data_IF_003213233131
#
_entry.id   IF_003213233131
#
_cell.length_a   1.000
_cell.length_b   1.000
_cell.length_c   1.000
_cell.angle_alpha   90.00
_cell.angle_beta   90.00
_cell.angle_gamma   90.00
#
_symmetry.space_group_name_H-M   'P 1'
#
loop_
_entity.id
_entity.type
_entity.pdbx_description
1 polymer ?
#
# COMPACT_ATOMS: atom_id res chain seq x y z
N UNK A 1 -37.34 -8.64 23.48
CA UNK A 1 -36.52 -8.53 22.57
C UNK A 1 -35.20 -7.42 22.43
N UNK A 2 -33.71 -8.25 22.79
CA UNK A 2 -32.68 -8.02 23.14
C UNK A 2 -31.85 -6.89 22.13
N UNK A 3 -31.66 -5.35 22.53
CA UNK A 3 -30.55 -4.80 22.29
C UNK A 3 -29.97 -4.18 23.76
N UNK A 4 -28.93 -4.96 23.86
CA UNK A 4 -28.11 -4.50 25.17
C UNK A 4 -26.97 -5.16 23.83
N UNK A 5 -26.16 -3.99 23.69
CA UNK A 5 -25.09 -3.70 22.94
C UNK A 5 -24.29 -2.86 23.67
N UNK A 6 -23.70 -2.96 24.62
CA UNK A 6 -22.69 -2.42 25.62
C UNK A 6 -22.30 -1.13 24.75
N UNK A 7 -22.55 0.30 25.19
CA UNK A 7 -21.90 1.27 25.36
C UNK A 7 -20.89 1.30 25.79
N UNK A 8 -19.82 1.23 25.58
CA UNK A 8 -18.05 0.55 26.58
C UNK A 8 -17.35 1.13 25.72
N UNK A 9 -17.07 2.69 25.50
CA UNK A 9 -15.96 3.18 24.56
C UNK A 9 -14.47 2.72 26.29
N UNK A 10 -14.07 1.86 25.72
CA UNK A 10 -13.01 1.66 26.41
C UNK A 10 -12.05 1.80 25.41
N UNK A 11 -10.84 2.62 25.06
CA UNK A 11 -9.68 2.67 24.71
C UNK A 11 -9.30 1.82 25.85
N UNK A 12 -9.19 0.35 26.08
CA UNK A 12 -8.04 -0.43 26.55
C UNK A 12 -7.37 -0.65 25.88
N UNK A 13 -6.04 0.05 26.24
CA UNK A 13 -4.96 -0.58 25.42
C UNK A 13 -4.34 -2.01 26.00
N UNK A 14 -5.47 -3.23 25.66
CA UNK A 14 -4.74 -4.23 25.82
C UNK A 14 -4.13 -4.29 24.72
N UNK A 15 -2.78 -5.24 25.81
CA UNK A 15 -1.38 -5.40 25.08
C UNK A 15 -1.52 -5.38 23.56
N UNK A 16 -1.59 -4.42 23.09
CA UNK A 16 -0.70 -4.64 21.62
C UNK A 16 0.16 -5.55 20.91
N UNK A 17 1.09 -5.52 21.80
CA UNK A 17 2.10 -6.68 21.87
C UNK A 17 2.42 -7.82 20.84
N UNK A 18 1.01 -8.56 20.39
CA UNK A 18 0.48 -9.68 20.19
C UNK A 18 0.19 -8.90 18.25
N UNK A 19 -0.40 -8.03 18.40
CA UNK A 19 -0.58 -7.60 16.75
C UNK A 19 0.40 -6.82 16.41
N UNK A 20 0.78 -6.16 17.27
CA UNK A 20 2.78 -5.32 16.57
C UNK A 20 3.68 -6.46 16.13
N UNK A 21 3.42 -7.46 17.03
CA UNK A 21 4.26 -9.17 16.20
C UNK A 21 3.75 -9.44 15.03
N UNK A 22 2.09 -9.39 14.62
CA UNK A 22 1.64 -9.42 13.45
C UNK A 22 1.98 -8.81 12.65
N UNK A 23 1.71 -7.27 12.33
CA UNK A 23 2.27 -6.08 11.58
C UNK A 23 4.20 -6.47 11.47
N UNK A 24 4.92 -6.54 12.20
CA UNK A 24 5.79 -7.09 12.08
C UNK A 24 6.62 -8.12 11.10
N UNK A 25 5.61 -9.47 11.43
CA UNK A 25 5.81 -10.28 10.74
C UNK A 25 4.84 -10.48 9.01
N UNK A 26 4.20 -9.75 8.84
CA UNK A 26 3.62 -9.10 7.37
C UNK A 26 4.76 -8.05 7.17
N UNK A 27 5.09 -6.84 8.12
CA UNK A 27 6.60 -6.12 6.95
C UNK A 27 7.89 -7.38 6.74
N UNK A 28 7.94 -8.24 7.09
CA UNK A 28 9.36 -8.56 6.97
C UNK A 28 9.03 -10.14 5.74
N UNK A 29 7.82 -10.29 5.70
CA UNK A 29 7.31 -11.34 4.91
C UNK A 29 7.73 -10.74 3.08
N UNK A 30 7.65 -9.85 2.70
CA UNK A 30 8.36 -9.01 1.65
C UNK A 30 9.93 -9.57 1.11
N UNK A 31 10.57 -9.41 2.01
CA UNK A 31 12.02 -9.99 2.36
C UNK A 31 12.33 -11.25 2.26
N UNK A 32 11.70 -12.34 2.87
CA UNK A 32 11.31 -13.30 2.44
C UNK A 32 10.80 -14.27 1.27
N UNK A 33 9.89 -13.60 0.86
CA UNK A 33 8.92 -14.04 -0.16
C UNK A 33 8.41 -12.48 -1.37
N UNK A 34 8.54 -12.37 -2.20
CA UNK A 34 9.75 -12.80 -2.98
C UNK A 34 11.25 -12.20 -2.98
N UNK A 35 11.21 -11.68 -1.95
CA UNK A 35 12.60 -10.29 -1.86
C UNK A 35 13.77 -11.22 -2.43
N UNK A 36 13.75 -12.29 -2.47
CA UNK A 36 15.18 -13.11 -3.01
C UNK A 36 15.45 -12.93 -4.65
N UNK A 37 13.98 -13.10 -4.90
CA UNK A 37 13.46 -13.39 -6.55
C UNK A 37 13.69 -11.86 -7.26
N UNK A 38 13.20 -10.84 -6.57
CA UNK A 38 12.88 -9.57 -6.85
C UNK A 38 14.35 -8.95 -6.83
N UNK A 39 14.65 -8.69 -5.75
CA UNK A 39 16.42 -8.10 -5.19
C UNK A 39 17.50 -8.96 -6.47
N UNK A 40 17.16 -10.04 -6.85
CA UNK A 40 17.75 -11.16 -8.08
C UNK A 40 17.53 -10.42 -9.53
N UNK A 41 16.92 -9.55 -9.63
CA UNK A 41 16.82 -8.46 -10.60
C UNK A 41 15.71 -10.33 -11.99
N UNK A 42 16.23 -11.11 -12.28
CA UNK A 42 15.63 -11.81 -12.85
C UNK A 42 14.05 -12.17 -13.16
N UNK A 43 13.50 -11.66 -12.42
CA UNK A 43 11.96 -11.18 -12.71
C UNK A 43 11.56 -9.72 -12.63
N UNK A 44 12.29 -8.86 -13.09
CA UNK A 44 12.29 -7.96 -13.44
C UNK A 44 12.10 -7.61 -14.94
N UNK A 45 11.95 -8.61 -15.96
CA UNK A 45 12.70 -8.66 -17.11
C UNK A 45 11.05 -9.07 -17.71
N UNK A 46 9.92 -9.21 -16.93
CA UNK A 46 8.87 -9.59 -17.80
C UNK A 46 7.49 -8.32 -17.42
N UNK A 47 6.66 -8.46 -18.86
CA UNK A 47 6.08 -6.99 -19.00
C UNK A 47 6.49 -6.31 -19.48
N UNK A 48 5.62 -5.08 -19.55
CA UNK A 48 6.09 -4.09 -19.93
C UNK A 48 7.63 -2.98 -18.90
N UNK A 49 7.91 -3.53 -17.90
CA UNK A 49 9.18 -3.27 -16.76
C UNK A 49 10.14 -3.14 -17.35
N UNK A 50 10.71 -3.85 -18.27
CA UNK A 50 12.66 -3.90 -18.99
C UNK A 50 12.03 -2.94 -20.26
N UNK A 51 11.49 -3.26 -21.03
CA UNK A 51 10.87 -2.46 -22.28
C UNK A 51 10.71 -0.67 -22.35
N UNK A 52 9.49 -0.47 -20.76
CA UNK A 52 9.13 0.76 -20.98
C UNK A 52 8.86 1.34 -19.20
N UNK A 53 8.84 0.78 -18.36
CA UNK A 53 9.05 1.11 -17.21
C UNK A 53 10.99 2.18 -16.56
N UNK A 54 11.16 0.40 -17.05
CA UNK A 54 12.86 1.31 -16.62
C UNK A 54 13.87 2.22 -17.21
N UNK A 55 13.43 2.34 -18.69
CA UNK A 55 14.30 3.15 -19.28
C UNK A 55 13.65 4.54 -18.92
N UNK A 56 12.38 4.27 -19.29
CA UNK A 56 11.44 5.52 -18.37
C UNK A 56 11.79 6.34 -17.04
N UNK A 57 11.66 5.32 -16.14
CA UNK A 57 12.45 5.78 -15.11
C UNK A 57 13.82 6.43 -14.59
N UNK A 58 14.69 5.54 -15.72
CA UNK A 58 16.44 6.04 -15.86
C UNK A 58 15.99 7.57 -16.66
N UNK A 59 15.50 7.35 -17.61
CA UNK A 59 14.95 9.06 -18.10
C UNK A 59 14.81 10.41 -17.52
N UNK A 60 14.11 9.75 -15.98
CA UNK A 60 13.53 10.59 -15.19
C UNK A 60 15.19 11.10 -14.29
N UNK A 61 15.29 10.11 -14.08
CA UNK A 61 16.42 9.96 -12.92
C UNK A 61 17.77 11.13 -13.85
N UNK A 62 18.17 10.90 -14.75
CA UNK A 62 19.07 11.27 -15.39
C UNK A 62 18.54 12.97 -15.75
N UNK A 63 17.32 13.58 -16.16
CA UNK A 63 16.47 14.81 -16.03
C UNK A 63 16.92 14.88 -14.49
N UNK A 64 16.62 14.32 -13.12
CA UNK A 64 16.55 15.03 -12.21
C UNK A 64 17.85 15.07 -11.74
N UNK A 65 19.03 14.38 -11.97
CA UNK A 65 20.46 14.88 -11.59
C UNK A 65 21.01 15.72 -12.21
N UNK A 66 20.54 16.89 -13.48
CA UNK A 66 20.77 17.86 -13.95
C UNK A 66 19.89 19.16 -13.14
N UNK A 67 19.36 18.92 -12.35
CA UNK A 67 18.27 20.12 -11.53
C UNK A 67 17.41 20.29 -12.13
N UNK A 68 16.58 19.83 -13.08
CA UNK A 68 15.47 19.74 -14.36
C UNK A 68 14.72 19.23 -13.55
N UNK A 69 13.34 19.81 -13.54
CA UNK A 69 11.91 19.20 -13.99
C UNK A 69 11.79 18.43 -14.87
N UNK A 70 11.38 16.75 -14.90
CA UNK A 70 10.67 16.48 -16.44
C UNK A 70 9.56 16.93 -16.09
N UNK A 71 9.79 18.26 -16.86
CA UNK A 71 8.06 18.32 -17.74
C UNK A 71 7.29 17.43 -18.90
N UNK A 72 8.36 17.43 -19.92
CA UNK A 72 8.00 17.32 -21.51
C UNK A 72 8.94 16.10 -21.77
N UNK A 73 8.64 15.11 -21.84
CA UNK A 73 9.56 13.71 -22.37
C UNK A 73 9.45 13.69 -24.26
N UNK A 74 10.57 13.97 -24.61
CA UNK A 74 10.33 13.86 -26.06
C UNK A 74 10.26 12.31 -26.84
N UNK A 75 10.81 11.50 -25.68
CA UNK A 75 10.55 10.08 -26.69
C UNK A 75 9.55 9.34 -26.56
N UNK A 76 8.32 9.70 -26.06
CA UNK A 76 7.04 9.39 -26.32
C UNK A 76 6.26 9.60 -27.21
N UNK A 77 5.97 9.00 -27.66
CA UNK A 77 4.86 8.79 -29.18
C UNK A 77 4.71 10.42 -29.78
N UNK A 78 5.98 10.91 -29.57
CA UNK A 78 6.08 12.77 -30.28
C UNK A 78 6.62 13.58 -29.33
N UNK A 79 6.24 13.42 -28.37
CA UNK A 79 6.61 14.13 -26.75
C UNK A 79 5.32 14.01 -26.02
N UNK A 80 5.65 13.70 -24.13
CA UNK A 80 4.05 14.20 -23.61
C UNK A 80 4.68 14.26 -22.17
N UNK A 81 3.57 14.78 -21.85
CA UNK A 81 3.76 15.38 -20.46
C UNK A 81 4.55 14.62 -18.92
N UNK A 82 5.19 14.39 -18.89
CA UNK A 82 6.14 13.38 -17.71
C UNK A 82 5.68 14.01 -16.73
N UNK A 83 5.25 15.09 -15.84
CA UNK A 83 5.51 15.89 -14.95
C UNK A 83 4.12 15.29 -13.97
N UNK A 84 2.64 15.05 -14.54
CA UNK A 84 1.54 14.50 -14.54
C UNK A 84 1.40 12.95 -14.80
N UNK A 85 2.40 12.09 -15.63
CA UNK A 85 2.33 11.02 -15.77
C UNK A 85 2.15 10.10 -14.85
N UNK A 86 0.64 9.56 -14.76
CA UNK A 86 0.12 8.64 -13.36
C UNK A 86 0.98 7.42 -13.36
N UNK A 87 1.67 6.72 -14.80
CA UNK A 87 2.04 5.70 -14.41
C UNK A 87 3.94 5.85 -14.08
N UNK A 88 4.69 6.25 -14.27
CA UNK A 88 5.77 6.82 -13.70
C UNK A 88 5.96 7.83 -12.61
N UNK A 89 4.81 8.79 -12.41
CA UNK A 89 4.39 9.00 -10.97
C UNK A 89 5.60 10.05 -10.16
N UNK A 90 6.62 10.30 -11.12
CA UNK A 90 7.84 11.13 -10.78
C UNK A 90 8.35 12.34 -9.38
N UNK A 91 6.78 12.17 -9.05
CA UNK A 91 6.54 13.12 -7.45
C UNK A 91 5.94 12.29 -6.46
N UNK A 92 5.52 10.94 -6.84
CA UNK A 92 5.02 10.34 -5.64
C UNK A 92 5.88 9.78 -4.81
N UNK A 93 6.40 10.15 -3.12
CA UNK A 93 7.10 9.99 -2.76
C UNK A 93 7.80 8.61 -2.25
N UNK A 94 7.14 7.39 -2.48
CA UNK A 94 7.99 5.86 -3.05
C UNK A 94 8.41 5.76 -3.81
N UNK A 95 8.53 6.80 -4.82
CA UNK A 95 9.02 6.87 -5.97
C UNK A 95 10.48 7.93 -6.33
N UNK A 96 10.55 8.95 -5.84
CA UNK A 96 11.50 10.28 -5.61
C UNK A 96 12.55 10.05 -5.09
N UNK A 97 11.89 10.24 -3.76
CA UNK A 97 13.01 10.11 -2.91
C UNK A 97 14.10 8.69 -2.90
N UNK A 98 13.71 7.40 -3.51
CA UNK A 98 14.62 6.17 -3.56
C UNK A 98 15.32 6.34 -4.82
N UNK A 99 14.30 7.17 -6.01
CA UNK A 99 15.07 7.52 -7.43
C UNK A 99 16.54 8.08 -6.83
N UNK A 100 15.82 8.88 -6.25
CA UNK A 100 17.29 9.71 -5.89
C UNK A 100 18.52 9.92 -5.29
N UNK A 101 17.83 8.62 -4.21
CA UNK A 101 19.13 8.34 -3.35
C UNK A 101 19.69 7.24 -3.82
N UNK A 102 19.20 6.16 -4.34
CA UNK A 102 19.78 5.09 -4.59
C UNK A 102 19.51 4.36 -6.22
N UNK A 103 18.79 4.95 -7.16
CA UNK A 103 18.87 5.37 -8.82
C UNK A 103 17.46 3.65 -8.88
N UNK A 104 17.77 3.84 -9.93
CA UNK A 104 16.04 3.14 -10.90
C UNK A 104 15.53 2.09 -10.61
N UNK A 105 16.98 0.84 -10.24
CA UNK A 105 16.81 -0.48 -10.46
C UNK A 105 16.49 -0.65 -8.73
N UNK A 106 17.26 0.02 -7.88
CA UNK A 106 16.97 0.02 -6.48
C UNK A 106 15.65 0.95 -5.90
N UNK A 107 15.28 1.82 -6.25
CA UNK A 107 13.91 2.33 -6.67
C UNK A 107 12.60 1.68 -6.88
N UNK A 108 12.84 0.32 -7.91
CA UNK A 108 11.81 -0.25 -8.33
C UNK A 108 11.67 -1.19 -7.68
N UNK A 109 12.35 -2.20 -7.18
CA UNK A 109 12.96 -3.13 -5.65
C UNK A 109 12.43 -2.71 -4.48
N UNK A 110 12.88 -1.53 -4.03
CA UNK A 110 12.27 -1.39 -2.79
C UNK A 110 10.96 -0.43 -3.14
N UNK A 111 10.25 -0.32 -4.05
CA UNK A 111 9.14 0.39 -4.39
C UNK A 111 7.90 -1.00 -4.10
N UNK A 112 8.57 -1.91 -4.71
CA UNK A 112 7.56 -3.31 -4.95
C UNK A 112 7.39 -3.89 -3.10
N UNK A 113 8.82 -3.81 -2.34
CA UNK A 113 9.09 -4.47 -1.09
C UNK A 113 7.98 -3.67 -0.13
N UNK A 114 7.60 -2.05 -0.81
CA UNK A 114 7.04 -1.24 0.78
C UNK A 114 5.77 -1.33 0.24
N UNK A 115 5.28 -1.75 -0.90
CA UNK A 115 3.96 -1.72 -1.45
C UNK A 115 2.92 -2.93 -1.21
N UNK A 116 4.04 -4.57 -1.47
CA UNK A 116 3.80 -5.52 -1.09
C UNK A 116 3.32 -5.47 0.66
N UNK A 117 3.96 -4.88 1.46
CA UNK A 117 4.27 -4.59 2.81
C UNK A 117 2.61 -4.03 3.18
N UNK A 118 2.52 -2.80 2.49
CA UNK A 118 1.32 -2.02 2.38
C UNK A 118 0.11 -2.70 2.65
N UNK A 119 0.25 -3.42 1.10
CA UNK A 119 -0.78 -4.59 0.18
C UNK A 119 -1.24 -5.55 1.57
N UNK A 120 -0.55 -5.95 2.64
CA UNK A 120 -0.41 -7.25 3.71
C UNK A 120 -0.91 -6.18 4.78
N UNK A 121 -0.22 -5.55 5.14
CA UNK A 121 -0.40 -4.77 6.32
C UNK A 121 -1.84 -4.09 6.65
N UNK A 122 -2.53 -3.38 5.43
CA UNK A 122 -3.97 -3.30 4.90
C UNK A 122 -4.80 -3.89 5.26
N UNK A 123 -4.32 -5.17 4.32
CA UNK A 123 -5.53 -6.39 4.52
C UNK A 123 -5.57 -7.03 6.03
N UNK A 124 -4.51 -7.16 7.07
CA UNK A 124 -4.74 -7.49 8.17
C UNK A 124 -5.30 -6.89 9.10
N UNK A 125 -5.16 -5.41 9.09
CA UNK A 125 -5.64 -4.23 10.08
C UNK A 125 -7.08 -4.52 9.69
N UNK A 126 -7.70 -4.57 7.88
CA UNK A 126 -8.93 -4.72 7.96
C UNK A 126 -9.49 -6.12 8.56
N UNK A 127 -9.20 -7.13 8.39
CA UNK A 127 -9.28 -8.06 8.72
C UNK A 127 -9.59 -8.26 10.80
N UNK A 128 -8.86 -7.18 10.99
CA UNK A 128 -8.84 -7.13 12.49
C UNK A 128 -10.11 -6.21 12.87
N UNK A 129 -10.23 -5.41 12.12
CA UNK A 129 -11.92 -4.59 12.60
C UNK A 129 -12.79 -5.01 11.89
N UNK A 130 -13.08 -6.37 11.16
CA UNK A 130 -13.98 -7.37 10.86
C UNK A 130 -13.89 -8.51 12.10
N UNK A 131 -13.11 -7.89 13.23
CA UNK A 131 -13.05 -9.44 14.20
C UNK A 131 -12.67 -10.92 14.05
N UNK A 132 -12.04 -11.00 12.96
CA UNK A 132 -10.74 -11.94 12.13
C UNK A 132 -10.09 -12.50 13.93
N UNK A 133 -9.88 -13.56 14.00
CA UNK A 133 -8.49 -14.03 15.18
C UNK A 133 -7.27 -14.02 14.50
N UNK A 134 -6.10 -13.46 15.28
CA UNK A 134 -5.16 -12.92 14.74
C UNK A 134 -4.40 -13.73 13.80
N UNK A 135 -4.22 -14.99 14.25
CA UNK A 135 -3.76 -15.50 13.49
C UNK A 135 -3.94 -16.01 11.73
N UNK A 136 -5.89 -15.71 12.10
CA UNK A 136 -6.35 -16.18 10.73
C UNK A 136 -5.96 -14.97 9.78
N UNK A 137 -6.08 -13.76 10.62
CA UNK A 137 -5.84 -12.26 9.37
C UNK A 137 -4.53 -12.90 9.11
N UNK A 138 -3.49 -12.88 9.75
CA UNK A 138 -1.90 -12.97 9.72
C UNK A 138 -2.36 -13.91 8.26
N UNK A 139 -2.42 -15.45 8.52
CA UNK A 139 -2.28 -16.04 7.47
C UNK A 139 -2.90 -15.44 5.76
N UNK A 140 -4.27 -15.18 6.34
CA UNK A 140 -5.00 -14.36 4.67
C UNK A 140 -3.92 -13.04 4.27
N UNK A 141 -3.33 -12.48 5.21
CA UNK A 141 -2.33 -11.10 5.15
C UNK A 141 -1.13 -12.23 4.13
N UNK A 142 -0.42 -12.93 4.42
CA UNK A 142 0.43 -13.82 3.95
C UNK A 142 0.29 -14.66 2.86
N UNK A 143 -1.35 -15.19 2.27
CA UNK A 143 -1.68 -15.55 1.27
C UNK A 143 -2.12 -14.73 0.70
N UNK A 144 -2.39 -13.66 0.51
CA UNK A 144 -3.05 -12.36 -0.34
C UNK A 144 -1.52 -12.07 -0.86
N UNK A 145 -0.22 -12.02 -0.01
CA UNK A 145 0.81 -11.23 -0.47
C UNK A 145 1.89 -12.59 -1.17
N UNK A 146 1.05 -13.62 -0.92
CA UNK A 146 2.19 -14.57 -1.67
C UNK A 146 1.15 -15.55 -2.91
N UNK A 147 0.00 -14.67 -3.17
CA UNK A 147 -0.71 -14.86 -4.27
C UNK A 147 -0.30 -14.80 -5.86
N UNK A 148 -0.44 -15.24 -6.93
CA UNK A 148 -0.27 -14.80 -8.16
C UNK A 148 -0.43 -13.34 -8.81
N UNK A 149 -1.33 -12.54 -7.55
CA UNK A 149 -1.72 -11.18 -7.94
C UNK A 149 -0.61 -10.13 -8.21
N UNK A 150 0.52 -9.89 -6.85
CA UNK A 150 1.39 -8.45 -6.49
C UNK A 150 2.72 -9.35 -7.19
N UNK A 151 2.57 -10.93 -7.48
CA UNK A 151 3.96 -11.04 -8.71
C UNK A 151 3.74 -10.80 -10.01
N UNK A 152 2.58 -10.71 -10.72
CA UNK A 152 2.14 -10.80 -12.14
C UNK A 152 2.68 -9.03 -12.39
N UNK A 153 2.18 -8.31 -11.50
CA UNK A 153 1.79 -6.62 -11.29
C UNK A 153 3.62 -6.43 -11.29
N UNK A 154 4.34 -6.92 -10.95
CA UNK A 154 6.04 -6.70 -11.05
C UNK A 154 6.20 -6.21 -12.34
N UNK A 155 5.74 -6.22 -13.38
CA UNK A 155 6.10 -6.05 -14.83
C UNK A 155 5.23 -5.03 -15.55
N UNK A 156 3.93 -4.08 -14.28
CA UNK A 156 2.94 -2.99 -14.28
C UNK A 156 2.91 -2.34 -12.96
N UNK A 157 4.29 -1.61 -12.71
CA UNK A 157 4.22 -1.49 -11.11
C UNK A 157 3.08 -0.17 -10.89
N UNK A 158 2.47 0.59 -11.64
CA UNK A 158 1.19 1.58 -11.34
C UNK A 158 0.04 1.01 -10.99
N UNK A 159 -0.43 -0.33 -11.62
CA UNK A 159 -1.51 -1.03 -11.09
C UNK A 159 -0.67 -1.45 -9.87
N UNK A 160 0.51 -2.55 -9.40
CA UNK A 160 0.79 -2.61 -8.39
C UNK A 160 0.46 -1.72 -6.85
N UNK A 161 0.88 -1.02 -7.56
CA UNK A 161 0.57 0.36 -6.72
C UNK A 161 -0.54 0.77 -5.99
N UNK A 162 -1.17 1.08 -7.23
CA UNK A 162 -3.08 1.42 -6.98
C UNK A 162 -3.79 0.14 -5.99
N UNK A 163 -3.31 -1.41 -6.29
CA UNK A 163 -3.69 -2.39 -5.75
C UNK A 163 -3.54 -2.54 -4.00
N UNK A 164 -1.93 -2.25 -3.86
CA UNK A 164 -1.52 -1.99 -2.81
C UNK A 164 -2.44 -1.09 -1.53
N UNK A 165 -2.92 0.21 -2.18
CA UNK A 165 -3.58 1.23 -0.86
C UNK A 165 -4.54 0.54 -0.76
N UNK A 166 -5.59 0.00 -1.99
CA UNK A 166 -7.21 -0.67 -1.72
C UNK A 166 -7.42 -1.34 -0.17
N UNK A 167 -6.52 -2.53 0.62
CA UNK A 167 -6.99 -2.73 1.62
C UNK A 167 -6.73 -1.81 3.12
N UNK A 168 -5.84 -1.00 2.49
CA UNK A 168 -5.99 0.13 3.58
C UNK A 168 -7.04 1.28 3.47
N UNK A 169 -7.40 1.46 2.15
CA UNK A 169 -9.12 2.18 1.98
C UNK A 169 -9.66 1.93 3.06
N UNK A 170 -10.15 0.25 2.70
CA UNK A 170 -10.88 0.01 3.18
C UNK A 170 -11.12 -0.24 4.60
N UNK A 171 -9.56 -0.38 5.38
CA UNK A 171 -9.74 -0.34 6.53
C UNK A 171 -9.94 0.73 6.69
N UNK A 172 -9.83 2.17 6.63
CA UNK A 172 -9.88 3.78 7.01
C UNK A 172 -11.43 4.08 6.91
N UNK A 173 -11.60 3.25 5.47
CA UNK A 173 -13.50 3.51 5.45
C UNK A 173 -13.95 2.86 6.70
N UNK A 174 -13.86 1.54 7.16
CA UNK A 174 -14.73 1.28 8.10
C UNK A 174 -14.25 1.93 9.22
N UNK A 175 -13.37 2.29 9.06
CA UNK A 175 -13.16 3.18 11.06
C UNK A 175 -13.82 4.49 10.67
N UNK A 176 -13.76 5.29 9.92
CA UNK A 176 -14.64 6.32 9.52
C UNK A 176 -16.22 6.22 9.61
N UNK A 177 -16.54 5.13 9.33
CA UNK A 177 -18.31 4.78 8.90
C UNK A 177 -18.56 4.73 10.69
N UNK A 178 -17.39 3.56 10.88
CA UNK A 178 -17.98 2.84 12.77
C UNK A 178 -17.92 4.50 13.52
N UNK A 179 -17.53 5.21 13.09
CA UNK A 179 -16.95 6.59 14.28
C UNK A 179 -18.22 7.41 13.89
N UNK A 180 -18.87 7.64 12.01
CA UNK A 180 -19.86 8.58 12.20
C UNK A 180 -20.83 8.47 12.84
N UNK A 181 -21.40 6.64 12.86
CA UNK A 181 -22.53 5.74 13.83
C UNK A 181 -22.36 6.18 14.80
N UNK A 182 -21.15 6.23 15.68
CA UNK A 182 -20.81 6.52 16.61
C UNK A 182 -21.44 7.89 17.35
N UNK A 183 -20.78 8.66 16.44
CA UNK A 183 -21.53 10.21 16.91
C UNK A 183 -22.63 10.34 16.20
N UNK A 184 -23.32 9.60 15.30
CA UNK A 184 -24.90 10.06 15.34
C UNK A 184 -25.76 9.61 16.35
N UNK A 185 -24.91 8.16 17.04
CA UNK A 185 -25.72 7.59 18.10
C UNK A 185 -26.02 8.58 19.52
N UNK A 186 -24.82 9.17 19.66
CA UNK A 186 -24.35 10.17 20.53
C UNK A 186 -25.19 11.30 20.49
N UNK A 187 -25.94 11.94 19.47
CA UNK A 187 -26.26 12.48 19.28
C UNK A 187 -27.83 12.55 19.19
N UNK A 188 -28.17 11.33 19.47
CA UNK A 188 -29.57 10.85 19.48
C UNK A 188 -30.19 10.40 20.29
N UNK A 189 -28.85 9.19 21.02
CA UNK A 189 -28.58 9.21 22.75
C UNK A 189 -29.11 10.27 24.08
N UNK A 190 -28.72 11.59 23.23
CA UNK A 190 -28.70 12.62 23.98
C UNK A 190 -29.98 13.28 24.06
N UNK A 191 -31.14 13.05 22.82
CA UNK A 191 -32.16 13.52 22.77
C UNK A 191 -33.35 12.83 23.70
N UNK A 192 -33.12 11.67 23.95
CA UNK A 192 -34.20 10.84 24.58
C UNK A 192 -34.37 10.64 25.50
N UNK A 193 -34.19 11.55 26.49
CA UNK A 193 -34.18 11.71 27.85
C UNK A 193 -35.32 12.97 28.65
N UNK A 194 -36.57 13.34 27.85
CA UNK A 194 -37.16 14.24 28.11
C UNK A 194 -38.35 14.28 27.21
N UNK A 195 -38.95 13.67 27.96
CA UNK A 195 -40.82 13.30 28.25
C UNK A 195 -41.11 11.99 28.18
#
# INVERSE_FOLDING_TARGET
MVISAYVGFRMHLKPYFPTTICLALVVLFPFIYPGCEVLGFSRLLGADLPEFHFPHQQWIYDILKTGRIPFWNPYLYGGGPEFGNPEMAPFYPPVILPLLLLGPIAMLQLKFVLHLALLGCGFFLFLRDLHFRRFWALLAAWTLMASGFPITKIGLPNVGDSAAWFPLILWLNQRFVRCADLHRGLVYSGGGGIT
#
